data_IF_416001454794
#
_entry.id   IF_416001454794
#
_cell.length_a   1.000
_cell.length_b   1.000
_cell.length_c   1.000
_cell.angle_alpha   90.00
_cell.angle_beta   90.00
_cell.angle_gamma   90.00
#
_symmetry.space_group_name_H-M   'P 1'
#
loop_
_entity.id
_entity.type
_entity.pdbx_description
1 polymer ?
#
# COMPACT_ATOMS: atom_id res chain seq x y z
N UNK A 1 4.65 -14.21 -2.61
CA UNK A 1 3.83 -12.89 -2.42
C UNK A 1 4.01 -12.49 -1.02
N UNK A 2 3.68 -11.50 -0.32
CA UNK A 2 3.51 -10.92 0.46
C UNK A 2 2.60 -9.69 0.77
N UNK A 3 2.06 -9.82 1.93
CA UNK A 3 0.75 -8.76 2.75
C UNK A 3 1.59 -7.77 3.54
N UNK A 4 0.91 -6.53 3.11
CA UNK A 4 1.31 -5.41 3.89
C UNK A 4 -0.15 -5.68 4.47
N UNK A 5 0.02 -5.70 6.07
CA UNK A 5 -1.37 -5.57 7.01
C UNK A 5 -0.69 -4.24 7.52
N UNK A 6 -2.33 -3.88 8.31
CA UNK A 6 -2.44 -3.06 9.55
C UNK A 6 -1.02 -2.03 9.53
N UNK A 7 -1.15 -1.15 8.63
CA UNK A 7 -0.14 -0.65 8.14
C UNK A 7 -0.50 0.85 8.75
N UNK A 8 -0.84 2.08 9.60
CA UNK A 8 -1.39 2.96 10.04
C UNK A 8 -0.32 4.40 10.69
N UNK A 9 -0.31 5.45 10.45
CA UNK A 9 -0.09 6.25 11.07
C UNK A 9 -0.70 6.87 12.05
N UNK A 10 -0.14 7.64 13.17
CA UNK A 10 -0.49 8.72 13.98
C UNK A 10 -1.25 9.76 13.12
N UNK A 11 -2.53 10.24 13.38
CA UNK A 11 -3.43 11.17 12.61
C UNK A 11 -2.23 12.54 12.63
N UNK A 12 -1.35 12.80 13.70
CA UNK A 12 -0.41 14.03 13.48
C UNK A 12 0.96 13.68 12.59
N UNK A 13 1.23 12.40 12.00
CA UNK A 13 2.28 12.39 11.29
C UNK A 13 1.33 12.28 10.29
N UNK A 14 0.31 12.41 9.41
CA UNK A 14 -0.24 12.10 8.00
C UNK A 14 0.01 13.12 7.52
N UNK A 15 -0.37 13.08 5.95
CA UNK A 15 0.77 14.08 5.15
C UNK A 15 1.67 14.92 5.18
N UNK A 16 2.44 14.14 6.24
CA UNK A 16 3.67 14.60 6.49
C UNK A 16 4.86 13.86 5.16
N UNK A 17 4.23 12.99 4.55
CA UNK A 17 5.03 12.27 3.48
C UNK A 17 5.77 10.82 3.95
N UNK A 18 5.35 10.95 5.50
CA UNK A 18 5.96 9.52 6.69
C UNK A 18 5.65 8.33 6.08
N UNK A 19 3.96 8.03 5.71
CA UNK A 19 3.86 7.13 5.03
C UNK A 19 4.34 6.40 3.59
N UNK A 20 5.03 7.61 2.81
CA UNK A 20 5.24 7.19 1.76
C UNK A 20 6.92 6.92 1.87
N UNK A 21 7.47 7.31 2.83
CA UNK A 21 8.76 7.00 2.92
C UNK A 21 8.93 5.37 3.66
N UNK A 22 8.41 5.32 4.28
CA UNK A 22 7.73 3.68 5.31
C UNK A 22 7.73 3.05 4.42
N UNK A 23 6.50 2.81 3.09
CA UNK A 23 6.08 2.54 2.23
C UNK A 23 7.29 2.18 1.25
N UNK A 24 7.78 3.33 1.13
CA UNK A 24 9.02 2.96 -0.37
C UNK A 24 10.29 2.16 0.84
N UNK A 25 10.51 2.00 1.89
CA UNK A 25 11.29 0.90 2.62
C UNK A 25 10.89 -0.02 2.57
N UNK A 26 9.94 -0.38 2.21
CA UNK A 26 9.48 -1.71 2.27
C UNK A 26 9.12 -2.29 1.05
N UNK A 27 8.29 -1.53 0.35
CA UNK A 27 8.61 -1.90 -1.57
C UNK A 27 10.37 -2.44 -1.89
N UNK A 28 11.25 -1.53 -1.54
CA UNK A 28 12.44 -1.94 -1.96
C UNK A 28 12.88 -3.37 -1.62
N UNK A 29 12.45 -3.64 -0.50
CA UNK A 29 13.18 -4.84 -0.05
C UNK A 29 12.11 -5.98 -0.29
N UNK A 30 11.18 -5.79 -0.98
CA UNK A 30 10.10 -6.69 -1.58
C UNK A 30 10.77 -6.42 -3.35
N UNK A 31 10.89 -5.78 -3.68
CA UNK A 31 11.72 -5.69 -5.27
C UNK A 31 12.97 -6.06 -5.35
N UNK A 32 13.98 -6.13 -4.52
CA UNK A 32 15.34 -6.92 -4.59
C UNK A 32 15.06 -8.56 -3.92
N UNK A 33 13.73 -8.86 -3.55
CA UNK A 33 13.59 -10.29 -3.06
C UNK A 33 12.60 -10.67 -4.72
N UNK A 34 11.92 -10.16 -5.49
CA UNK A 34 11.13 -10.14 -6.75
C UNK A 34 10.11 -10.83 -6.22
N UNK A 35 9.50 -10.06 -4.90
CA UNK A 35 7.67 -10.43 -4.34
C UNK A 35 6.96 -9.19 -4.43
N UNK A 36 5.84 -9.91 -5.22
CA UNK A 36 5.00 -9.12 -5.14
C UNK A 36 4.03 -8.82 -3.61
N UNK A 37 3.48 -7.57 -3.94
CA UNK A 37 3.01 -7.02 -2.66
C UNK A 37 1.48 -7.11 -2.68
N UNK A 38 0.76 -7.22 -1.72
CA UNK A 38 -0.89 -7.19 -1.58
C UNK A 38 -1.09 -6.34 -0.26
N UNK A 39 -2.16 -5.28 -0.59
CA UNK A 39 -2.58 -5.39 0.52
C UNK A 39 -4.76 -4.72 0.32
N UNK A 40 -5.02 -4.58 1.51
CA UNK A 40 -6.59 -4.06 1.86
C UNK A 40 -6.49 -3.05 2.23
N UNK A 41 -7.84 -1.92 1.81
CA UNK A 41 -7.85 -0.73 2.11
C UNK A 41 -9.55 -0.70 1.92
N UNK A 42 -10.04 0.08 2.71
CA UNK A 42 -11.61 0.29 2.95
C UNK A 42 -11.85 1.37 1.60
N UNK A 43 -13.03 0.90 1.22
CA UNK A 43 -13.46 2.17 0.01
C UNK A 43 -14.10 3.53 0.50
N UNK A 44 -13.35 4.03 -0.50
CA UNK A 44 -13.39 5.48 0.21
C UNK A 44 -12.42 6.10 0.91
N UNK A 45 -11.21 5.35 1.72
CA UNK A 45 -10.31 5.76 2.10
C UNK A 45 -9.03 6.83 1.35
N UNK A 46 -8.65 7.78 1.95
CA UNK A 46 -7.71 8.50 1.20
C UNK A 46 -6.42 7.99 0.95
N UNK A 47 -6.20 6.96 2.07
CA UNK A 47 -5.15 6.03 2.24
C UNK A 47 -5.02 5.16 0.53
N UNK A 48 -5.82 5.08 -0.40
CA UNK A 48 -5.84 4.46 -1.52
C UNK A 48 -5.21 5.30 -2.38
N UNK A 49 -5.13 6.30 -2.57
CA UNK A 49 -4.40 7.37 -3.36
C UNK A 49 -3.01 7.49 -3.09
N UNK A 50 -2.55 7.07 -1.58
CA UNK A 50 -1.04 6.47 -1.35
C UNK A 50 -0.40 5.58 -2.06
N UNK A 51 -1.35 4.32 -1.76
CA UNK A 51 -1.13 3.03 -2.31
C UNK A 51 -0.78 2.87 -4.00
N UNK A 52 -1.95 3.79 -5.26
CA UNK A 52 -1.58 4.17 -6.14
C UNK A 52 -0.29 4.71 -6.59
N UNK A 53 -0.32 5.57 -5.84
CA UNK A 53 0.60 6.66 -6.23
C UNK A 53 2.34 5.44 -6.38
N UNK A 54 2.44 4.08 -5.47
CA UNK A 54 3.42 3.46 -5.57
C UNK A 54 3.61 2.43 -6.58
N UNK A 55 2.89 2.70 -7.08
CA UNK A 55 2.76 1.73 -8.16
C UNK A 55 1.45 0.39 -7.92
N UNK A 56 0.46 0.61 -6.68
CA UNK A 56 -0.56 -0.58 -6.39
C UNK A 56 -1.42 -0.40 -7.72
N UNK A 57 -2.31 -1.48 -7.82
CA UNK A 57 -3.64 -2.07 -9.06
C UNK A 57 -4.27 -2.27 -8.18
N UNK A 58 -5.79 -2.18 -8.13
CA UNK A 58 -6.63 -2.62 -7.92
C UNK A 58 -6.63 -4.47 -8.32
N UNK A 59 -6.79 -5.32 -7.74
CA UNK A 59 -6.90 -6.55 -7.94
C UNK A 59 -8.48 -7.02 -7.85
N UNK A 60 -9.15 -6.61 -6.95
CA UNK A 60 -10.69 -7.05 -6.91
C UNK A 60 -11.26 -6.18 -5.54
N UNK A 61 -12.06 -5.59 -5.70
CA UNK A 61 -13.17 -4.97 -4.86
C UNK A 61 -14.52 -5.23 -4.52
N UNK A 62 -15.10 -5.12 -3.45
CA UNK A 62 -16.32 -5.45 -3.13
C UNK A 62 -16.39 -3.82 -1.79
N UNK A 63 -18.08 -3.95 -1.44
CA UNK A 63 -18.69 -2.62 -1.16
C UNK A 63 -18.13 -1.91 -0.34
N UNK A 64 -17.18 -3.06 0.71
CA UNK A 64 -16.45 -2.35 1.97
C UNK A 64 -15.07 -2.31 1.25
N UNK A 65 -14.31 -3.21 1.02
CA UNK A 65 -12.87 -3.72 0.71
C UNK A 65 -12.49 -3.47 -0.60
N UNK A 66 -11.10 -2.69 -1.01
CA UNK A 66 -10.18 -2.88 -2.00
C UNK A 66 -8.81 -3.53 -1.84
N UNK A 67 -8.82 -4.65 -2.79
CA UNK A 67 -7.77 -5.34 -2.92
C UNK A 67 -6.78 -4.96 -3.46
N UNK A 68 -5.66 -4.60 -3.21
CA UNK A 68 -4.26 -3.86 -4.23
C UNK A 68 -3.26 -5.01 -3.69
N UNK A 69 -2.78 -5.05 -5.46
CA UNK A 69 -1.20 -5.52 -5.52
C UNK A 69 -0.18 -4.49 -6.47
N UNK A 70 0.66 -5.12 -6.23
CA UNK A 70 2.08 -4.40 -6.62
C UNK A 70 2.80 -5.29 -7.27
N UNK A 71 3.07 -5.12 -7.91
CA UNK A 71 4.29 -6.26 -9.01
C UNK A 71 5.89 -5.79 -8.39
N UNK A 72 6.72 -6.91 -8.58
CA UNK A 72 8.13 -6.26 -8.02
C UNK A 72 8.86 -5.13 -9.33
N UNK A 73 9.33 -4.10 -9.28
CA UNK A 73 10.27 -3.57 -10.03
C UNK A 73 11.46 -2.89 -10.00
#
# INVERSE_FOLDING_TARGET
CSWLEHFYLAPELQGRGVGSAVLKTVLRTADAGAVQVRLQVLQGSPARRLYERHGFTVESEDPVDVWMVRRPH
#
